data_IF_471639154433
#
_entry.id   IF_471639154433
#
_cell.length_a   1.000
_cell.length_b   1.000
_cell.length_c   1.000
_cell.angle_alpha   90.00
_cell.angle_beta   90.00
_cell.angle_gamma   90.00
#
_symmetry.space_group_name_H-M   'P 1'
#
loop_
_entity.id
_entity.type
_entity.pdbx_description
1 polymer ?
#
# COMPACT_ATOMS: atom_id res chain seq x y z
N UNK A 1 -27.17 -73.92 24.44
CA UNK A 1 -26.70 -73.07 23.71
C UNK A 1 -27.57 -71.62 23.24
N UNK A 2 -26.86 -70.51 23.59
CA UNK A 2 -27.11 -69.05 22.86
C UNK A 2 -28.21 -68.61 22.92
N UNK A 3 -28.53 -67.44 23.52
CA UNK A 3 -29.16 -66.10 23.45
C UNK A 3 -29.86 -65.91 22.27
N UNK A 4 -31.12 -64.94 22.42
CA UNK A 4 -31.64 -64.04 23.04
C UNK A 4 -31.91 -62.65 22.66
N UNK A 5 -33.06 -61.48 22.96
CA UNK A 5 -33.11 -60.42 23.21
C UNK A 5 -34.98 -59.57 23.46
N UNK A 6 -34.68 -58.51 24.30
CA UNK A 6 -35.91 -58.31 24.73
C UNK A 6 -36.63 -57.44 24.13
N UNK A 7 -38.13 -57.20 24.73
CA UNK A 7 -39.05 -55.85 25.24
C UNK A 7 -39.04 -54.80 23.99
N UNK A 8 -40.10 -54.30 23.24
CA UNK A 8 -40.50 -53.04 22.75
C UNK A 8 -41.54 -52.35 23.34
N UNK A 9 -41.04 -51.57 24.10
CA UNK A 9 -42.32 -50.35 24.43
C UNK A 9 -42.51 -49.78 23.43
N UNK A 10 -43.91 -49.49 23.90
CA UNK A 10 -44.81 -48.65 23.05
C UNK A 10 -44.45 -47.12 23.30
N UNK A 11 -44.34 -45.93 22.32
CA UNK A 11 -44.11 -44.56 22.53
C UNK A 11 -44.98 -43.61 21.66
N UNK A 12 -45.62 -43.21 21.97
CA UNK A 12 -46.99 -42.71 22.28
C UNK A 12 -46.57 -41.45 20.87
N UNK A 13 -47.63 -41.65 20.33
CA UNK A 13 -48.21 -40.35 19.41
C UNK A 13 -48.20 -39.39 19.53
N UNK A 14 -47.89 -37.86 19.26
CA UNK A 14 -47.68 -36.28 19.40
C UNK A 14 -47.75 -36.16 18.61
N UNK A 15 -48.82 -34.99 17.51
CA UNK A 15 -49.25 -34.67 16.23
C UNK A 15 -48.65 -33.34 16.89
N UNK A 16 -47.74 -32.84 15.88
CA UNK A 16 -47.36 -31.27 16.24
C UNK A 16 -47.44 -30.67 14.21
N UNK A 17 -48.01 -29.80 14.26
CA UNK A 17 -48.18 -28.70 13.54
C UNK A 17 -46.98 -28.39 12.18
N UNK A 18 -47.22 -28.24 11.23
CA UNK A 18 -45.69 -27.83 10.51
C UNK A 18 -45.39 -26.44 10.94
N UNK A 19 -44.53 -26.17 11.08
CA UNK A 19 -43.30 -24.88 11.51
C UNK A 19 -43.12 -24.55 10.49
N UNK A 20 -43.07 -23.63 10.11
CA UNK A 20 -42.58 -23.25 8.94
C UNK A 20 -41.16 -22.64 9.71
N UNK A 21 -40.35 -23.54 8.90
CA UNK A 21 -38.81 -23.20 8.90
C UNK A 21 -38.71 -21.88 8.20
N UNK A 22 -37.70 -20.14 8.58
CA UNK A 22 -37.35 -19.16 7.22
C UNK A 22 -36.00 -20.19 6.55
N UNK A 23 -36.20 -20.10 5.04
CA UNK A 23 -34.98 -20.55 4.30
C UNK A 23 -33.88 -19.27 5.05
N UNK A 24 -33.08 -20.48 5.46
CA UNK A 24 -31.45 -19.54 5.90
C UNK A 24 -30.96 -20.00 4.06
N UNK A 25 -30.64 -18.73 3.77
CA UNK A 25 -30.17 -18.77 2.47
C UNK A 25 -28.77 -19.03 2.64
N UNK A 26 -27.93 -20.09 2.60
CA UNK A 26 -26.92 -20.85 2.30
C UNK A 26 -26.08 -19.40 1.50
N UNK A 27 -25.59 -18.00 1.87
CA UNK A 27 -24.51 -17.74 1.00
C UNK A 27 -23.16 -18.61 1.77
N UNK A 28 -23.05 -19.46 0.77
CA UNK A 28 -21.38 -20.07 1.14
C UNK A 28 -20.89 -18.67 0.45
N UNK A 29 -20.36 -17.80 1.01
CA UNK A 29 -18.92 -16.95 1.18
C UNK A 29 -17.86 -18.03 1.70
N UNK A 30 -18.05 -18.82 -0.20
CA UNK A 30 -16.74 -18.94 -0.26
C UNK A 30 -16.14 -17.62 -0.56
N UNK A 31 -14.95 -17.10 0.62
CA UNK A 31 -14.30 -16.50 0.75
C UNK A 31 -13.15 -16.46 -0.59
N UNK A 32 -13.24 -16.18 -1.50
CA UNK A 32 -12.52 -16.08 -2.74
C UNK A 32 -11.65 -15.35 -2.42
N UNK A 33 -10.31 -15.65 -1.28
CA UNK A 33 -8.93 -15.31 -1.24
C UNK A 33 -7.82 -14.80 -2.03
N UNK A 34 -8.60 -14.95 -3.75
CA UNK A 34 -8.13 -14.06 -4.29
C UNK A 34 -7.77 -12.77 -4.21
N UNK A 35 -7.22 -12.47 -3.05
CA UNK A 35 -6.60 -11.05 -3.11
C UNK A 35 -5.38 -11.22 -3.89
N UNK A 36 -6.18 -10.87 -5.48
CA UNK A 36 -5.59 -11.14 -6.48
C UNK A 36 -3.74 -10.11 -6.12
N UNK A 37 -3.29 -10.69 -6.13
CA UNK A 37 -1.57 -10.24 -6.03
C UNK A 37 -1.51 -9.46 -7.26
N UNK A 38 -1.82 -8.30 -6.70
CA UNK A 38 -1.40 -7.03 -7.41
C UNK A 38 -0.15 -7.58 -7.48
N UNK A 39 0.67 -8.13 -8.53
CA UNK A 39 1.96 -8.49 -8.92
C UNK A 39 2.30 -6.81 -9.00
N UNK A 40 3.05 -6.62 -7.97
CA UNK A 40 3.80 -5.42 -8.50
C UNK A 40 5.17 -5.38 -9.63
N UNK A 41 4.65 -4.72 -11.04
CA UNK A 41 5.43 -4.88 -12.27
C UNK A 41 7.17 -4.53 -11.85
N UNK A 42 6.92 -3.51 -10.63
CA UNK A 42 8.34 -3.03 -10.41
C UNK A 42 8.84 -4.12 -9.28
N UNK A 43 10.05 -4.82 -9.37
CA UNK A 43 10.65 -5.29 -8.36
C UNK A 43 11.09 -4.44 -6.93
N UNK A 44 11.06 -5.43 -5.87
CA UNK A 44 11.47 -4.62 -4.79
C UNK A 44 12.73 -3.74 -5.18
N UNK A 45 13.57 -4.31 -6.01
CA UNK A 45 14.93 -3.42 -6.23
C UNK A 45 14.64 -2.26 -6.60
N UNK A 46 14.11 -1.94 -7.84
CA UNK A 46 13.40 -0.74 -8.19
C UNK A 46 12.61 0.19 -7.39
N UNK A 47 11.90 -0.32 -6.62
CA UNK A 47 11.28 0.48 -5.52
C UNK A 47 12.55 1.06 -4.48
N UNK A 48 13.45 0.47 -4.02
CA UNK A 48 14.69 1.39 -3.24
C UNK A 48 15.16 2.19 -4.49
N UNK A 49 15.08 2.02 -5.67
CA UNK A 49 15.81 3.23 -6.88
C UNK A 49 15.02 4.31 -6.61
N UNK A 50 14.01 4.43 -6.61
CA UNK A 50 13.04 5.45 -6.71
C UNK A 50 12.62 5.78 -5.66
N UNK A 51 13.05 5.38 -4.32
CA UNK A 51 12.94 5.83 -3.19
C UNK A 51 14.23 7.01 -2.94
N UNK A 52 15.23 6.40 -3.18
CA UNK A 52 16.65 6.88 -3.33
C UNK A 52 16.36 8.28 -4.32
N UNK A 53 15.77 7.93 -5.59
CA UNK A 53 15.71 8.98 -6.43
C UNK A 53 14.62 10.34 -5.58
N UNK A 54 13.60 10.24 -5.01
CA UNK A 54 13.13 11.16 -4.65
C UNK A 54 13.34 11.91 -3.35
N UNK A 55 14.25 10.75 -2.73
CA UNK A 55 15.29 11.04 -1.43
C UNK A 55 16.02 12.67 -2.50
N UNK A 56 16.67 12.62 -3.36
CA UNK A 56 17.71 13.24 -4.45
C UNK A 56 16.69 14.90 -4.46
N UNK A 57 15.79 14.27 -4.98
CA UNK A 57 14.68 15.21 -5.59
C UNK A 57 14.38 16.31 -4.27
N UNK A 58 13.94 15.77 -3.22
CA UNK A 58 13.73 16.24 -1.80
C UNK A 58 15.36 17.15 -1.77
N UNK A 59 16.02 16.24 -1.59
CA UNK A 59 17.20 16.96 -1.00
C UNK A 59 17.99 18.29 -2.05
N UNK A 60 17.63 18.33 -3.37
CA UNK A 60 17.80 19.68 -4.10
C UNK A 60 16.74 20.62 -4.10
N UNK A 61 15.11 20.58 -3.73
CA UNK A 61 14.48 20.99 -2.76
C UNK A 61 14.80 21.94 -1.92
N UNK A 62 15.69 21.04 -0.65
CA UNK A 62 15.96 21.42 0.51
C UNK A 62 17.28 22.57 0.31
N UNK A 63 18.06 22.16 -0.21
CA UNK A 63 19.02 22.74 -0.94
C UNK A 63 18.52 24.33 -1.28
N UNK A 64 18.33 24.50 -2.20
CA UNK A 64 16.98 26.00 -2.45
C UNK A 64 16.06 26.27 -1.36
N UNK A 65 16.02 25.65 -0.79
CA UNK A 65 15.39 26.46 0.95
C UNK A 65 15.81 27.32 1.62
N UNK A 66 15.13 28.50 1.88
CA UNK A 66 15.66 29.50 2.54
C UNK A 66 16.17 30.57 1.28
N UNK A 67 16.79 31.58 1.48
CA UNK A 67 16.66 33.09 1.07
C UNK A 67 16.42 34.28 1.93
N UNK A 68 15.79 34.07 2.69
CA UNK A 68 14.95 35.26 3.81
C UNK A 68 16.06 36.28 3.97
N UNK A 69 15.68 37.43 3.66
CA UNK A 69 16.38 38.82 3.67
C UNK A 69 16.04 38.99 5.19
N UNK A 70 17.45 39.76 5.92
CA UNK A 70 16.59 39.99 7.39
C UNK A 70 15.99 41.27 7.55
N UNK A 71 15.97 42.25 6.43
CA UNK A 71 15.27 43.48 6.80
C UNK A 71 14.95 44.03 5.04
N UNK A 72 13.66 44.18 5.54
CA UNK A 72 12.80 44.55 3.80
C UNK A 72 14.17 45.58 2.99
N UNK A 73 14.40 46.34 3.94
CA UNK A 73 15.51 48.08 3.69
C UNK A 73 16.37 47.48 3.03
N UNK A 74 16.97 46.31 3.21
CA UNK A 74 18.88 46.02 2.64
C UNK A 74 18.65 44.61 1.81
N UNK A 75 18.94 44.85 0.24
CA UNK A 75 19.21 43.86 -0.36
C UNK A 75 20.20 43.02 -0.62
N UNK A 76 20.60 41.89 0.10
CA UNK A 76 22.12 40.96 -0.36
C UNK A 76 21.96 40.12 -1.26
N UNK A 77 21.80 40.24 -2.45
CA UNK A 77 22.23 38.97 -4.24
C UNK A 77 22.96 37.97 -3.74
N UNK A 78 23.95 37.88 -2.95
CA UNK A 78 24.49 36.54 -2.29
C UNK A 78 23.74 35.38 -1.36
N UNK A 79 22.42 35.80 -1.20
CA UNK A 79 21.91 34.97 -0.09
C UNK A 79 20.48 34.53 -1.07
N UNK A 80 20.14 35.23 -2.39
CA UNK A 80 19.21 34.74 -3.28
C UNK A 80 20.27 33.87 -4.70
N UNK A 81 21.32 34.83 -4.71
CA UNK A 81 22.10 34.15 -6.13
C UNK A 81 23.56 33.47 -5.75
N UNK A 82 23.20 32.49 -4.48
CA UNK A 82 24.15 31.79 -4.20
C UNK A 82 24.25 30.37 -5.07
N UNK A 83 25.59 30.46 -5.56
CA UNK A 83 26.35 29.03 -6.35
C UNK A 83 25.36 28.04 -5.93
N UNK A 84 24.88 27.93 -4.33
CA UNK A 84 24.32 26.18 -4.84
C UNK A 84 22.99 26.36 -4.60
N UNK A 85 22.36 27.16 -4.58
CA UNK A 85 20.97 27.80 -4.95
C UNK A 85 20.59 27.37 -6.74
N UNK A 86 21.79 28.38 -7.18
CA UNK A 86 21.33 28.45 -8.76
C UNK A 86 21.68 27.26 -9.35
N UNK A 87 22.80 27.06 -9.11
CA UNK A 87 23.70 25.79 -9.78
C UNK A 87 23.34 24.42 -9.27
N UNK A 88 24.28 24.32 -8.17
CA UNK A 88 24.20 22.64 -7.30
C UNK A 88 22.89 22.42 -6.94
N UNK A 89 21.85 23.55 -6.47
CA UNK A 89 20.25 22.83 -6.18
C UNK A 89 19.56 22.31 -7.19
N UNK A 90 19.74 22.90 -8.36
CA UNK A 90 19.04 21.93 -9.65
C UNK A 90 19.15 20.93 -10.25
N UNK A 91 20.92 21.59 -10.73
CA UNK A 91 21.74 19.74 -10.82
C UNK A 91 21.58 18.75 -10.24
N UNK A 92 21.72 19.00 -8.67
CA UNK A 92 21.30 17.66 -8.11
C UNK A 92 19.36 16.86 -8.19
N UNK A 93 18.69 17.93 -8.20
CA UNK A 93 17.49 17.86 -8.23
C UNK A 93 17.42 16.86 -9.89
N UNK A 94 17.62 17.40 -10.99
CA UNK A 94 17.79 16.66 -12.07
C UNK A 94 18.45 15.64 -12.56
N UNK A 95 19.46 15.28 -11.87
CA UNK A 95 20.24 14.04 -11.45
C UNK A 95 19.06 13.08 -10.62
N UNK A 96 18.66 13.64 -9.46
CA UNK A 96 16.98 12.41 -8.49
C UNK A 96 15.96 12.26 -9.65
N UNK A 97 15.73 13.36 -10.40
CA UNK A 97 14.57 13.14 -11.85
C UNK A 97 15.11 11.89 -12.78
N UNK A 98 16.59 12.13 -13.30
CA UNK A 98 17.20 10.84 -13.76
C UNK A 98 17.52 9.86 -13.43
N UNK A 99 17.05 9.56 -12.26
CA UNK A 99 18.02 8.51 -11.71
C UNK A 99 16.14 7.33 -11.20
N UNK A 100 15.21 8.23 -11.33
CA UNK A 100 14.22 8.04 -11.09
C UNK A 100 13.55 7.61 -12.49
N UNK A 101 13.85 8.15 -13.42
CA UNK A 101 13.67 7.43 -15.12
C UNK A 101 14.24 5.95 -15.27
N UNK A 102 15.51 6.34 -15.12
CA UNK A 102 16.66 5.35 -15.08
C UNK A 102 15.79 4.09 -14.15
N UNK A 103 15.55 4.00 -12.97
CA UNK A 103 14.93 3.39 -12.03
C UNK A 103 13.24 2.45 -12.62
N UNK A 104 12.58 3.23 -12.94
CA UNK A 104 11.68 2.94 -13.50
C UNK A 104 12.12 2.72 -14.63
N UNK A 105 12.61 2.41 -16.04
CA UNK A 105 12.61 1.85 -17.23
C UNK A 105 13.80 0.88 -16.57
N UNK A 106 14.79 0.36 -15.81
CA UNK A 106 15.94 -0.17 -15.15
C UNK A 106 14.57 -1.16 -15.03
N UNK A 107 14.68 -2.36 -16.37
CA UNK A 107 13.89 -3.90 -15.30
C UNK A 107 15.46 -4.30 -14.54
N UNK A 108 15.02 -4.91 -13.31
CA UNK A 108 15.79 -5.99 -13.07
C UNK A 108 15.15 -7.10 -13.05
#
# INVERSE_FOLDING_TARGET
MSKGKPVKKKVVVTTTKPEVTPTTARRSAAADNSAGETALELGKQNYILIAAGLGLVFLGLILMAGGEMPSSDVWDDSVIYSFRRTVLAPVVMLAGLALEVYAIFKKF
#
